data_IF_697940109766
#
_entry.id   IF_697940109766
#
_cell.length_a   1.000
_cell.length_b   1.000
_cell.length_c   1.000
_cell.angle_alpha   90.00
_cell.angle_beta   90.00
_cell.angle_gamma   90.00
#
_symmetry.space_group_name_H-M   'P 1'
#
loop_
_entity.id
_entity.type
_entity.pdbx_description
1 polymer ?
#
# COMPACT_ATOMS: atom_id res chain seq x y z
N UNK A 1 9.64 2.67 11.21
CA UNK A 1 9.00 3.50 12.37
C UNK A 1 7.95 3.48 13.04
N UNK A 2 7.34 3.43 13.82
CA UNK A 2 6.28 2.74 14.84
C UNK A 2 5.22 2.95 13.71
N UNK A 3 4.66 2.58 13.64
CA UNK A 3 3.46 2.51 12.65
C UNK A 3 2.70 3.54 13.34
N UNK A 4 2.10 4.20 12.63
CA UNK A 4 0.92 5.36 13.04
C UNK A 4 -0.26 4.76 13.28
N UNK A 5 -0.82 4.20 14.58
CA UNK A 5 -2.28 4.04 14.88
C UNK A 5 -2.76 3.90 14.01
N UNK A 6 -2.90 3.04 13.78
CA UNK A 6 -4.19 2.44 12.36
C UNK A 6 -5.69 4.04 12.31
N UNK A 7 -5.87 4.31 13.40
CA UNK A 7 -6.74 5.72 13.96
C UNK A 7 -6.30 6.83 13.53
N UNK A 8 -5.42 7.28 13.84
CA UNK A 8 -4.56 8.29 13.52
C UNK A 8 -3.99 8.44 11.86
N UNK A 9 -3.77 7.58 10.89
CA UNK A 9 -3.61 7.20 9.28
C UNK A 9 -4.66 7.34 9.40
N UNK A 10 -5.95 6.58 9.70
CA UNK A 10 -7.22 6.87 9.02
C UNK A 10 -7.56 8.07 8.88
N UNK A 11 -7.52 9.00 10.17
CA UNK A 11 -8.09 10.55 9.80
C UNK A 11 -6.96 11.07 9.04
N UNK A 12 -5.90 10.88 9.18
CA UNK A 12 -4.95 11.94 7.71
C UNK A 12 -5.40 11.55 6.77
N UNK A 13 -6.16 10.56 6.59
CA UNK A 13 -6.02 9.83 5.38
C UNK A 13 -7.79 10.82 4.70
N UNK A 14 -8.68 10.62 5.47
CA UNK A 14 -9.82 11.34 5.67
C UNK A 14 -9.64 12.43 5.27
N UNK A 15 -8.96 13.54 6.28
CA UNK A 15 -8.66 14.82 6.26
C UNK A 15 -8.15 15.42 4.62
N UNK A 16 -7.63 14.47 4.17
CA UNK A 16 -6.95 14.82 2.57
C UNK A 16 -8.17 14.25 1.84
N UNK A 17 -8.88 13.60 1.84
CA UNK A 17 -10.06 13.90 0.98
C UNK A 17 -11.11 14.91 0.74
N UNK A 18 -11.87 14.90 -0.71
CA UNK A 18 -12.98 15.69 -1.38
C UNK A 18 -13.71 15.76 -0.70
N UNK A 19 -14.97 16.71 -0.63
CA UNK A 19 -16.12 16.26 0.56
C UNK A 19 -17.02 15.70 -0.58
N UNK A 20 -16.37 15.11 -1.46
CA UNK A 20 -17.67 15.01 -2.84
C UNK A 20 -17.45 13.19 -2.65
N UNK A 21 -15.99 12.74 -1.58
CA UNK A 21 -15.44 11.29 -2.34
C UNK A 21 -16.81 10.34 -2.20
N UNK A 22 -17.06 9.44 -3.21
CA UNK A 22 -18.02 8.10 -2.88
C UNK A 22 -17.04 7.35 -1.71
N UNK A 23 -18.45 6.62 -1.26
CA UNK A 23 -18.28 5.51 -0.24
C UNK A 23 -17.29 4.09 -0.97
N UNK A 24 -17.02 3.94 -1.93
CA UNK A 24 -16.26 3.13 -3.13
C UNK A 24 -14.94 3.29 -3.12
N UNK A 25 -14.78 5.08 -3.17
CA UNK A 25 -13.53 5.84 -3.71
C UNK A 25 -12.79 5.70 -1.92
N UNK A 26 -13.68 5.96 -1.26
CA UNK A 26 -13.11 5.68 0.28
C UNK A 26 -12.46 4.56 0.41
N UNK A 27 -13.31 3.42 -0.02
CA UNK A 27 -12.84 1.83 0.48
C UNK A 27 -11.44 1.45 -0.41
N UNK A 28 -11.67 2.50 -2.21
CA UNK A 28 -10.84 1.89 -2.22
C UNK A 28 -9.08 2.70 -1.98
N UNK A 29 -9.16 3.90 -1.15
CA UNK A 29 -8.40 4.42 -0.79
C UNK A 29 -7.36 3.80 1.13
N UNK A 30 -8.51 3.11 1.27
CA UNK A 30 -8.08 2.54 2.30
C UNK A 30 -7.50 1.49 2.16
N UNK A 31 -7.74 0.88 1.32
CA UNK A 31 -7.03 -0.76 0.51
C UNK A 31 -5.89 0.02 0.30
N UNK A 32 -5.41 0.62 -0.56
CA UNK A 32 -4.15 0.96 -1.05
C UNK A 32 -3.25 1.40 -0.02
N UNK A 33 -4.13 2.33 0.72
CA UNK A 33 -2.89 2.31 2.11
C UNK A 33 -2.63 1.06 2.73
N UNK A 34 -3.42 0.45 2.92
CA UNK A 34 -3.28 -0.75 3.87
C UNK A 34 -2.13 -2.27 2.91
N UNK A 35 -2.34 -1.94 1.90
CA UNK A 35 -1.41 -2.64 0.63
C UNK A 35 -0.26 -2.25 0.62
N UNK A 36 -0.06 -0.63 1.06
CA UNK A 36 1.35 0.02 1.40
C UNK A 36 2.00 -1.16 2.08
N UNK A 37 1.35 -0.41 3.51
CA UNK A 37 1.56 -0.67 5.06
C UNK A 37 2.09 -2.61 4.95
N UNK A 38 1.58 -3.15 4.82
CA UNK A 38 1.41 -4.98 4.05
C UNK A 38 2.62 -5.07 3.37
N UNK A 39 2.73 -4.44 1.88
CA UNK A 39 4.07 -4.76 0.71
C UNK A 39 5.48 -4.38 2.10
N UNK A 40 5.46 -2.92 2.68
CA UNK A 40 6.61 -2.49 3.70
C UNK A 40 6.75 -3.33 4.60
N UNK A 41 5.93 -4.06 5.14
CA UNK A 41 6.13 -5.21 6.57
C UNK A 41 6.52 -6.40 5.90
N UNK A 42 6.28 -6.67 4.45
CA UNK A 42 6.75 -7.90 3.68
C UNK A 42 8.36 -7.67 3.69
N UNK A 43 8.48 -6.73 3.05
CA UNK A 43 9.43 -5.91 2.50
C UNK A 43 10.79 -6.24 4.06
N UNK A 44 10.67 -5.92 4.93
CA UNK A 44 11.13 -5.22 6.59
C UNK A 44 12.01 -6.67 6.66
N UNK A 45 10.39 -7.58 6.11
CA UNK A 45 10.64 -9.24 7.09
C UNK A 45 11.58 -9.96 5.57
N UNK A 46 11.61 -9.32 4.81
CA UNK A 46 12.53 -10.14 3.25
C UNK A 46 11.89 -10.96 2.67
N UNK A 47 10.38 -10.88 2.98
CA UNK A 47 9.27 -11.70 1.99
C UNK A 47 9.28 -10.78 0.51
N UNK A 48 10.26 -10.53 -0.12
CA UNK A 48 10.83 -10.14 -1.00
C UNK A 48 10.81 -11.13 -2.28
N UNK A 49 10.96 -10.78 -3.73
CA UNK A 49 11.16 -11.38 -5.11
C UNK A 49 12.17 -10.91 -5.42
N UNK A 50 13.31 -11.16 -6.14
CA UNK A 50 14.45 -10.67 -6.64
C UNK A 50 14.27 -10.36 -7.95
N UNK A 51 14.39 -9.17 -8.48
CA UNK A 51 14.14 -8.16 -9.35
C UNK A 51 14.39 -9.37 -10.93
N UNK A 52 15.43 -9.99 -10.73
CA UNK A 52 15.57 -10.82 -11.92
C UNK A 52 15.01 -12.13 -11.78
N UNK A 53 14.09 -12.51 -10.85
CA UNK A 53 13.49 -13.62 -10.92
C UNK A 53 11.94 -12.93 -11.09
N UNK A 54 10.98 -11.56 -10.77
CA UNK A 54 10.67 -11.19 -11.41
C UNK A 54 10.21 -11.03 -12.90
N UNK A 55 11.82 -10.61 -13.68
CA UNK A 55 12.17 -10.03 -14.89
C UNK A 55 11.64 -11.43 -15.80
N UNK A 56 11.93 -12.84 -15.13
CA UNK A 56 11.95 -14.11 -15.64
C UNK A 56 11.21 -14.41 -15.56
N UNK A 57 9.93 -14.22 -15.14
CA UNK A 57 8.44 -14.86 -14.66
C UNK A 57 7.55 -13.96 -15.54
N UNK A 58 8.12 -12.67 -15.66
CA UNK A 58 7.31 -11.91 -17.16
C UNK A 58 7.73 -12.03 -18.48
N UNK A 59 8.61 -12.31 -18.46
CA UNK A 59 9.31 -12.75 -19.66
C UNK A 59 10.42 -11.17 -20.38
N UNK A 60 10.59 -10.77 -19.67
CA UNK A 60 11.18 -9.34 -19.76
C UNK A 60 12.18 -9.50 -19.77
N UNK A 61 13.16 -9.14 -21.26
CA UNK A 61 14.62 -9.60 -21.77
C UNK A 61 15.16 -8.13 -21.44
N UNK A 62 15.81 -7.53 -20.99
CA UNK A 62 16.69 -6.33 -21.06
C UNK A 62 17.99 -6.24 -22.06
#
# INVERSE_FOLDING_TARGET
>A
MPSTKVKEAAHRLIDQLPDEVSWDELAYQIEVRASIERGLADADAGRIIPQEDIEKHFGITR
#
